data_IF_894664756998
#
_entry.id   IF_894664756998
#
_cell.length_a   1.000
_cell.length_b   1.000
_cell.length_c   1.000
_cell.angle_alpha   90.00
_cell.angle_beta   90.00
_cell.angle_gamma   90.00
#
_symmetry.space_group_name_H-M   'P 1'
#
loop_
_entity.id
_entity.type
_entity.pdbx_description
1 polymer ?
#
# COMPACT_ATOMS: atom_id res chain seq x y z
N UNK A 1 1.70 -23.05 34.13
CA UNK A 1 1.95 -23.38 32.31
C UNK A 1 1.14 -23.99 31.57
N UNK A 2 -0.21 -24.61 32.13
CA UNK A 2 -1.40 -25.02 31.59
C UNK A 2 -1.52 -23.93 30.20
N UNK A 3 -1.95 -22.94 30.76
CA UNK A 3 -2.88 -22.13 29.64
C UNK A 3 -1.88 -21.91 28.53
N UNK A 4 -1.21 -21.36 28.62
CA UNK A 4 0.44 -21.60 27.62
C UNK A 4 -0.14 -23.09 26.64
N UNK A 5 0.40 -24.26 27.10
CA UNK A 5 0.06 -24.79 26.48
C UNK A 5 -1.20 -25.55 25.65
N UNK A 6 -2.35 -25.04 26.40
CA UNK A 6 -3.18 -24.90 25.79
C UNK A 6 -3.58 -24.15 24.43
N UNK A 7 -3.06 -23.01 24.44
CA UNK A 7 -2.86 -22.00 23.77
C UNK A 7 -2.33 -21.96 22.43
N UNK A 8 -1.16 -22.66 22.35
CA UNK A 8 -0.34 -23.80 21.62
C UNK A 8 -0.90 -24.56 20.84
N UNK A 9 -1.94 -25.26 21.19
CA UNK A 9 -2.78 -26.10 20.53
C UNK A 9 -3.86 -25.95 19.86
N UNK A 10 -4.51 -24.77 20.63
CA UNK A 10 -5.57 -23.96 19.58
C UNK A 10 -4.81 -23.00 18.77
N UNK A 11 -4.03 -22.45 18.61
CA UNK A 11 -2.92 -21.86 17.57
C UNK A 11 -2.67 -22.66 16.41
N UNK A 12 -2.46 -24.01 16.79
CA UNK A 12 -2.19 -25.38 15.76
C UNK A 12 -3.20 -25.42 15.19
N UNK A 13 -4.21 -26.00 15.91
CA UNK A 13 -5.84 -25.90 15.34
C UNK A 13 -6.23 -24.89 14.34
N UNK A 14 -6.28 -23.59 14.75
CA UNK A 14 -6.26 -22.60 13.64
C UNK A 14 -5.54 -22.59 12.36
N UNK A 15 -4.26 -22.94 12.40
CA UNK A 15 -3.62 -23.29 11.24
C UNK A 15 -3.94 -24.17 10.63
N UNK A 16 -4.59 -25.21 10.56
CA UNK A 16 -5.01 -26.63 10.19
C UNK A 16 -6.67 -26.44 9.44
N UNK A 17 -7.49 -25.35 10.26
CA UNK A 17 -8.74 -25.11 9.85
C UNK A 17 -8.19 -23.91 8.80
N UNK A 18 -7.34 -23.49 8.80
CA UNK A 18 -7.22 -22.04 7.63
C UNK A 18 -6.93 -23.03 6.58
N UNK A 19 -5.66 -24.02 6.54
CA UNK A 19 -5.41 -24.88 5.37
C UNK A 19 -6.66 -25.59 4.58
N UNK A 20 -7.34 -26.38 5.45
CA UNK A 20 -8.67 -26.98 5.05
C UNK A 20 -9.80 -26.05 4.35
N UNK A 21 -9.79 -24.89 4.94
CA UNK A 21 -10.54 -23.51 4.01
C UNK A 21 -9.93 -23.33 3.18
N UNK A 22 -8.51 -23.06 3.06
CA UNK A 22 -8.25 -22.96 1.87
C UNK A 22 -8.03 -24.34 0.67
N UNK A 23 -8.12 -25.51 0.97
CA UNK A 23 -8.67 -26.40 -0.05
C UNK A 23 -10.20 -26.25 -0.37
N UNK A 24 -11.12 -25.83 0.80
CA UNK A 24 -12.30 -25.66 -0.06
C UNK A 24 -12.92 -24.44 -0.43
N UNK A 25 -11.69 -23.29 -0.20
CA UNK A 25 -11.94 -21.81 -1.34
C UNK A 25 -11.47 -22.59 -2.49
N UNK A 26 -10.38 -22.99 -2.76
CA UNK A 26 -9.54 -23.72 -3.99
C UNK A 26 -11.07 -24.27 -4.64
N UNK A 27 -11.64 -25.48 -4.38
CA UNK A 27 -12.79 -26.10 -4.82
C UNK A 27 -13.33 -25.67 -5.34
N UNK A 28 -13.91 -24.29 -4.97
CA UNK A 28 -14.95 -23.31 -4.84
C UNK A 28 -14.47 -22.42 -6.33
N UNK A 29 -13.04 -21.84 -5.71
CA UNK A 29 -12.87 -21.57 -7.24
C UNK A 29 -12.57 -21.93 -8.28
N UNK A 30 -11.96 -23.71 -8.44
CA UNK A 30 -12.21 -23.91 -9.48
C UNK A 30 -13.48 -24.34 -10.23
N UNK A 31 -14.17 -25.11 -9.57
CA UNK A 31 -15.85 -25.03 -9.37
C UNK A 31 -16.62 -23.64 -10.15
N UNK A 32 -16.47 -22.50 -9.58
CA UNK A 32 -17.14 -21.23 -9.63
C UNK A 32 -18.43 -21.30 -9.30
N UNK A 33 -18.57 -21.93 -8.98
CA UNK A 33 -20.12 -22.72 -7.42
C UNK A 33 -20.40 -21.24 -7.09
N UNK A 34 -20.04 -20.38 -6.51
CA UNK A 34 -20.16 -18.85 -5.98
C UNK A 34 -20.93 -18.24 -7.30
N UNK A 35 -20.72 -17.99 -8.31
CA UNK A 35 -21.41 -17.12 -9.38
C UNK A 35 -22.97 -17.73 -8.98
N UNK A 36 -23.47 -19.28 -9.12
CA UNK A 36 -24.32 -19.13 -9.15
C UNK A 36 -25.30 -19.17 -7.69
N UNK A 37 -24.59 -18.62 -6.76
CA UNK A 37 -25.38 -18.31 -5.60
C UNK A 37 -24.90 -16.55 -6.12
N UNK A 38 -24.71 -15.45 -6.69
CA UNK A 38 -24.81 -14.19 -6.77
C UNK A 38 -23.87 -13.49 -6.57
N UNK A 39 -22.37 -14.32 -6.19
CA UNK A 39 -21.26 -13.53 -6.17
C UNK A 39 -20.33 -13.66 -7.20
N UNK A 40 -19.94 -12.18 -7.34
CA UNK A 40 -19.68 -11.87 -8.96
C UNK A 40 -17.97 -12.09 -8.61
N UNK A 41 -17.63 -12.80 -7.25
CA UNK A 41 -15.91 -13.20 -7.72
C UNK A 41 -15.51 -13.98 -6.36
N UNK A 42 -14.75 -14.49 -6.36
CA UNK A 42 -14.38 -15.30 -5.21
C UNK A 42 -14.23 -14.25 -3.84
N UNK A 43 -13.90 -13.22 -4.14
CA UNK A 43 -13.59 -12.15 -2.83
C UNK A 43 -15.04 -11.43 -2.78
N UNK A 44 -15.95 -11.62 -3.66
CA UNK A 44 -16.98 -11.56 -3.00
C UNK A 44 -18.02 -11.76 -2.21
N UNK A 45 -17.64 -13.44 -2.82
CA UNK A 45 -18.18 -14.42 -1.94
C UNK A 45 -17.28 -14.78 -0.09
N UNK A 46 -16.20 -14.61 -0.43
CA UNK A 46 -15.39 -14.11 1.36
C UNK A 46 -15.90 -13.29 2.03
N UNK A 47 -16.49 -11.97 0.76
CA UNK A 47 -16.53 -10.33 1.97
C UNK A 47 -18.30 -11.05 2.15
N UNK A 48 -18.89 -10.94 1.48
CA UNK A 48 -20.63 -10.59 1.71
C UNK A 48 -21.29 -12.18 2.09
N UNK A 49 -20.74 -13.21 1.44
CA UNK A 49 -21.08 -14.38 1.58
C UNK A 49 -20.60 -15.06 3.21
N UNK A 50 -19.19 -15.37 3.31
CA UNK A 50 -18.87 -15.97 4.81
C UNK A 50 -18.57 -14.66 5.63
N UNK A 51 -18.60 -13.38 5.21
CA UNK A 51 -18.47 -12.50 6.51
C UNK A 51 -17.36 -11.82 7.02
N UNK A 52 -15.85 -12.40 5.72
CA UNK A 52 -14.68 -11.87 6.22
C UNK A 52 -14.92 -9.93 5.43
N UNK A 53 -13.64 -9.82 6.95
CA UNK A 53 -13.15 -8.46 6.17
C UNK A 53 -12.26 -8.50 5.00
N UNK A 54 -12.93 -7.10 4.50
CA UNK A 54 -11.76 -6.89 3.01
C UNK A 54 -10.43 -7.42 2.94
N UNK A 55 -9.96 -7.20 3.73
CA UNK A 55 -8.56 -7.27 4.66
C UNK A 55 -8.09 -9.15 4.25
N UNK A 56 -8.99 -9.48 4.96
CA UNK A 56 -9.19 -11.46 5.32
C UNK A 56 -9.34 -11.90 3.73
N UNK A 57 -10.31 -11.54 3.52
CA UNK A 57 -11.11 -11.65 1.94
C UNK A 57 -10.12 -11.95 1.10
N UNK A 58 -9.08 -10.85 1.21
CA UNK A 58 -8.13 -10.42 0.11
C UNK A 58 -6.75 -11.35 0.02
N UNK A 59 -6.41 -11.26 1.40
CA UNK A 59 -5.51 -12.48 1.99
C UNK A 59 -5.43 -13.90 1.19
N UNK A 60 -7.04 -14.28 1.52
CA UNK A 60 -7.66 -15.86 1.26
C UNK A 60 -7.19 -16.22 -0.33
N UNK A 61 -7.78 -14.92 -1.04
CA UNK A 61 -8.32 -15.29 -2.27
C UNK A 61 -6.76 -15.33 -3.00
N UNK A 62 -5.70 -14.07 -2.65
CA UNK A 62 -4.40 -14.12 -2.61
C UNK A 62 -3.92 -15.17 -2.71
N UNK A 63 -3.92 -16.07 -1.37
CA UNK A 63 -3.35 -17.21 -1.06
C UNK A 63 -4.17 -18.53 -1.90
N UNK A 64 -5.24 -18.57 -2.55
CA UNK A 64 -5.74 -19.77 -3.16
C UNK A 64 -5.81 -19.30 -4.70
N UNK A 65 -5.17 -18.43 -5.36
CA UNK A 65 -4.34 -18.19 -6.69
C UNK A 65 -3.26 -18.34 -6.57
N UNK A 66 -2.37 -18.12 -6.03
CA UNK A 66 -1.12 -18.50 -5.97
C UNK A 66 -1.02 -19.49 -5.64
N UNK A 67 -1.33 -20.29 -4.75
CA UNK A 67 -1.64 -21.83 -4.64
C UNK A 67 -2.17 -22.46 -6.02
N UNK A 68 -2.77 -21.86 -6.87
CA UNK A 68 -2.89 -22.63 -7.89
C UNK A 68 -1.73 -22.99 -8.83
N UNK A 69 -0.97 -21.91 -8.74
CA UNK A 69 0.89 -22.01 -9.48
C UNK A 69 1.85 -22.61 -8.17
N UNK A 70 1.88 -22.71 -7.39
CA UNK A 70 2.57 -23.49 -6.42
C UNK A 70 1.36 -24.19 -5.18
N UNK A 71 1.73 -25.72 -5.38
CA UNK A 71 0.44 -26.30 -4.70
C UNK A 71 1.18 -26.12 -3.50
N UNK A 72 2.62 -26.38 -3.29
CA UNK A 72 3.39 -26.28 -2.03
C UNK A 72 3.09 -25.24 -1.03
N UNK A 73 2.15 -24.07 -0.90
CA UNK A 73 1.87 -22.79 -0.17
C UNK A 73 0.96 -23.72 0.96
N UNK A 74 0.05 -24.08 1.03
CA UNK A 74 -1.19 -24.79 1.70
C UNK A 74 -0.46 -25.60 2.57
N UNK A 75 0.68 -26.62 2.39
CA UNK A 75 0.96 -27.76 3.14
C UNK A 75 2.30 -26.57 3.91
N UNK A 76 2.64 -25.47 3.59
CA UNK A 76 3.49 -24.77 4.00
C UNK A 76 2.99 -23.67 5.42
N UNK A 77 1.67 -23.39 5.16
CA UNK A 77 0.59 -22.66 5.62
C UNK A 77 0.36 -23.63 6.91
N UNK A 78 -0.04 -24.77 6.53
CA UNK A 78 -0.86 -26.41 7.70
C UNK A 78 0.57 -26.14 8.81
N UNK A 79 1.59 -26.54 8.47
CA UNK A 79 3.17 -26.96 8.51
C UNK A 79 3.67 -25.28 9.32
N UNK A 80 3.16 -24.08 9.37
CA UNK A 80 2.96 -22.83 10.16
C UNK A 80 4.52 -22.14 9.38
N UNK A 81 5.25 -22.75 8.67
CA UNK A 81 6.05 -22.33 8.11
C UNK A 81 6.09 -20.79 7.23
N UNK A 82 4.82 -20.95 6.93
CA UNK A 82 4.44 -20.08 5.81
C UNK A 82 2.86 -19.19 6.80
N UNK A 83 2.94 -17.67 6.44
CA UNK A 83 1.51 -17.27 6.81
C UNK A 83 1.09 -16.20 5.92
N UNK A 84 -0.81 -16.49 5.92
CA UNK A 84 -1.69 -15.77 4.97
C UNK A 84 -0.96 -14.86 4.24
N UNK A 85 -0.66 -13.62 5.57
CA UNK A 85 0.02 -12.37 5.04
C UNK A 85 1.45 -12.39 4.67
N UNK A 86 2.48 -13.10 4.45
CA UNK A 86 3.65 -12.87 3.71
C UNK A 86 3.33 -13.62 2.16
N UNK A 87 2.58 -14.79 2.42
CA UNK A 87 1.65 -15.09 1.10
C UNK A 87 0.99 -14.13 0.10
N UNK A 88 0.35 -13.09 0.82
CA UNK A 88 -0.06 -12.33 -0.08
C UNK A 88 0.58 -11.18 -0.17
N UNK A 89 1.84 -10.91 0.16
CA UNK A 89 2.97 -9.71 0.12
C UNK A 89 3.89 -10.08 -0.99
N UNK A 90 4.28 -11.55 -0.82
CA UNK A 90 4.59 -12.50 -2.36
C UNK A 90 3.68 -12.34 -3.71
N UNK A 91 2.44 -12.52 -3.44
CA UNK A 91 1.41 -12.49 -4.82
C UNK A 91 1.64 -11.20 -5.25
N UNK A 92 1.54 -9.99 -4.41
CA UNK A 92 2.03 -8.50 -5.31
C UNK A 92 3.04 -8.66 -5.89
N UNK A 93 3.94 -9.15 -5.70
CA UNK A 93 5.25 -9.03 -5.96
C UNK A 93 5.47 -9.74 -6.91
N UNK A 94 4.79 -10.97 -6.75
CA UNK A 94 5.36 -12.02 -8.12
C UNK A 94 4.30 -12.12 -8.91
N UNK A 95 3.53 -11.22 -9.08
CA UNK A 95 2.54 -11.12 -9.89
C UNK A 95 2.74 -12.20 -11.63
N UNK A 96 3.71 -10.98 -12.02
CA UNK A 96 4.56 -11.48 -13.28
C UNK A 96 5.86 -11.66 -13.40
N UNK A 97 6.38 -12.57 -12.60
CA UNK A 97 7.30 -13.05 -12.69
C UNK A 97 7.63 -14.79 -12.66
N UNK A 98 8.54 -15.35 -13.45
CA UNK A 98 8.53 -16.99 -13.60
C UNK A 98 8.38 -17.73 -12.29
N UNK A 99 7.65 -18.89 -12.71
CA UNK A 99 7.08 -19.76 -11.74
C UNK A 99 8.60 -20.34 -10.88
N UNK A 100 9.81 -20.14 -11.71
CA UNK A 100 10.93 -20.32 -10.68
C UNK A 100 11.17 -19.40 -9.29
N UNK A 101 11.15 -18.08 -9.54
CA UNK A 101 11.42 -16.99 -8.82
C UNK A 101 10.36 -17.37 -8.32
N UNK A 102 8.85 -17.38 -8.04
CA UNK A 102 7.78 -17.48 -7.23
C UNK A 102 8.27 -18.46 -6.19
N UNK A 103 9.06 -19.83 -6.24
CA UNK A 103 9.40 -20.89 -5.44
C UNK A 103 10.72 -20.35 -5.06
N UNK A 104 11.53 -19.61 -5.54
CA UNK A 104 12.87 -19.23 -4.70
C UNK A 104 12.29 -18.50 -3.71
N UNK A 105 11.44 -17.03 -4.00
CA UNK A 105 11.04 -16.08 -3.06
C UNK A 105 10.05 -16.87 -1.97
N UNK A 106 9.48 -17.54 -2.15
CA UNK A 106 8.40 -18.52 -1.40
C UNK A 106 9.34 -19.12 -0.27
N UNK A 107 10.51 -20.29 -0.37
CA UNK A 107 11.41 -20.95 0.30
C UNK A 107 12.36 -19.91 1.28
N UNK A 108 12.75 -18.45 0.47
CA UNK A 108 13.74 -17.50 1.32
C UNK A 108 12.44 -17.02 2.78
N UNK A 109 11.49 -17.03 2.55
CA UNK A 109 10.25 -16.25 3.61
C UNK A 109 9.69 -17.43 4.19
N UNK A 110 9.57 -18.07 4.55
CA UNK A 110 10.07 -19.72 5.88
C UNK A 110 10.39 -19.42 6.72
N UNK A 111 9.41 -19.43 7.99
CA UNK A 111 9.68 -18.60 9.46
C UNK A 111 9.76 -17.66 10.03
N UNK A 112 10.02 -17.14 8.37
CA UNK A 112 9.88 -14.71 8.53
C UNK A 112 8.95 -14.19 9.60
N UNK A 113 8.98 -13.13 9.68
CA UNK A 113 7.48 -12.34 10.32
C UNK A 113 7.46 -11.93 9.25
N UNK A 114 5.64 -11.60 9.08
CA UNK A 114 5.31 -10.10 8.27
C UNK A 114 6.01 -8.91 8.31
N UNK A 115 7.13 -9.02 9.19
CA UNK A 115 7.69 -7.64 9.00
C UNK A 115 9.02 -7.57 8.62
N UNK A 116 9.32 -9.00 8.90
CA UNK A 116 11.01 -9.27 7.94
C UNK A 116 10.56 -9.39 6.78
N UNK A 117 9.58 -10.31 5.99
CA UNK A 117 9.06 -10.47 4.48
C UNK A 117 8.44 -9.41 3.92
N UNK A 118 8.08 -8.10 4.81
CA UNK A 118 7.87 -6.54 4.00
C UNK A 118 9.48 -6.09 4.08
N UNK A 119 10.46 -6.10 5.13
CA UNK A 119 11.39 -5.54 5.06
C UNK A 119 12.53 -6.38 4.10
N UNK A 120 12.46 -7.51 3.31
CA UNK A 120 13.00 -8.10 2.42
C UNK A 120 12.50 -7.50 1.18
N UNK A 121 11.60 -7.43 0.76
CA UNK A 121 10.57 -6.53 -0.27
C UNK A 121 10.51 -5.13 -0.46
N UNK A 122 10.66 -4.57 1.16
CA UNK A 122 10.81 -2.81 0.78
C UNK A 122 12.69 -2.82 0.05
N UNK A 123 12.57 -3.05 -1.44
CA UNK A 123 13.64 -2.24 -2.16
C UNK A 123 13.76 -0.79 -0.69
N UNK A 124 15.15 -0.72 -1.06
CA UNK A 124 14.92 0.79 -0.35
C UNK A 124 14.73 1.76 -1.75
N UNK A 125 13.21 2.08 -0.93
CA UNK A 125 12.94 3.65 -1.60
C UNK A 125 14.17 4.33 -2.04
N UNK A 126 14.53 4.64 -2.70
CA UNK A 126 15.33 6.16 -3.39
C UNK A 126 14.10 7.06 -2.10
N UNK A 127 15.05 7.47 -1.05
CA UNK A 127 14.53 8.91 -0.37
C UNK A 127 14.14 9.50 -1.33
N UNK A 128 12.98 9.84 -1.81
CA UNK A 128 12.81 11.10 -2.60
C UNK A 128 13.13 12.28 -1.84
N UNK A 129 14.66 12.18 -2.46
CA UNK A 129 15.44 13.39 -1.72
C UNK A 129 14.34 14.40 -2.34
N UNK A 130 13.09 15.13 -1.96
CA UNK A 130 12.76 16.09 -2.51
C UNK A 130 13.91 17.68 -2.70
N UNK A 131 13.98 17.55 -3.85
CA UNK A 131 15.59 18.51 -3.74
C UNK A 131 15.19 19.74 -3.61
N UNK A 132 15.00 20.02 -2.44
CA UNK A 132 14.88 21.83 -2.29
C UNK A 132 15.47 22.07 -3.18
N UNK A 133 14.92 22.44 -4.74
CA UNK A 133 15.26 23.55 -5.66
C UNK A 133 16.29 24.97 -4.87
N UNK A 134 17.36 24.45 -4.50
CA UNK A 134 18.48 25.40 -3.82
C UNK A 134 18.46 26.81 -5.11
N UNK A 135 17.61 27.37 -4.99
CA UNK A 135 17.90 28.91 -5.66
C UNK A 135 18.69 29.78 -4.94
N UNK A 136 19.83 29.24 -5.14
CA UNK A 136 21.41 30.27 -4.86
C UNK A 136 20.60 31.54 -5.87
N UNK A 137 21.04 33.00 -4.93
CA UNK A 137 20.21 34.02 -5.09
C UNK A 137 18.64 34.42 -5.44
N UNK A 138 17.98 34.04 -4.54
CA UNK A 138 16.74 34.03 -4.13
C UNK A 138 15.91 34.70 -2.31
N UNK A 139 15.97 35.97 -2.30
CA UNK A 139 15.42 36.20 -1.03
C UNK A 139 13.79 36.39 -0.70
N UNK A 140 13.32 35.78 0.03
CA UNK A 140 11.65 35.38 0.39
C UNK A 140 11.18 36.79 1.79
N UNK A 141 10.83 37.74 0.91
CA UNK A 141 10.19 38.58 1.44
C UNK A 141 8.85 38.61 2.16
N UNK A 142 8.55 38.04 3.18
CA UNK A 142 7.15 38.30 4.41
C UNK A 142 6.91 39.60 4.51
N UNK A 143 5.80 39.86 4.09
CA UNK A 143 5.49 41.46 4.20
C UNK A 143 3.92 41.37 5.16
N UNK A 144 3.86 41.58 6.25
CA UNK A 144 2.34 42.12 7.14
C UNK A 144 1.71 43.21 6.43
N UNK A 145 0.72 43.42 6.25
CA UNK A 145 -0.25 44.82 5.76
C UNK A 145 -1.48 45.11 6.32
N UNK A 146 -1.41 46.02 7.04
CA UNK A 146 -3.00 46.52 7.52
C UNK A 146 -4.16 46.13 6.07
N UNK A 147 -5.70 46.10 6.83
CA UNK A 147 -6.52 45.49 5.96
C UNK A 147 -6.50 47.30 4.77
N UNK A 148 -6.51 48.24 5.18
CA UNK A 148 -6.35 49.08 4.21
C UNK A 148 -5.34 49.23 3.00
N UNK A 149 -3.85 48.85 3.73
CA UNK A 149 -2.96 48.78 2.96
C UNK A 149 -2.91 47.66 1.86
N UNK A 150 -3.32 46.34 2.19
CA UNK A 150 -4.02 45.45 1.23
C UNK A 150 -4.87 46.04 0.24
N UNK A 151 -5.65 46.29 0.86
CA UNK A 151 -7.00 46.47 -0.50
C UNK A 151 -6.72 47.96 -1.36
N UNK A 152 -5.34 48.87 -0.68
CA UNK A 152 -4.41 50.02 -1.94
C UNK A 152 -3.72 48.79 -3.26
N UNK A 153 -3.14 48.09 -2.05
CA UNK A 153 -2.11 47.15 -2.83
C UNK A 153 -2.79 46.16 -4.13
N UNK A 154 -4.34 45.83 -3.69
CA UNK A 154 -5.23 44.63 -4.82
C UNK A 154 -5.93 45.92 -5.60
N UNK A 155 -6.25 47.03 -5.06
CA UNK A 155 -6.55 48.00 -6.57
C UNK A 155 -5.57 48.09 -7.53
N UNK A 156 -4.53 48.50 -7.01
CA UNK A 156 -3.65 49.07 -7.52
C UNK A 156 -3.02 47.98 -8.80
N UNK A 157 -2.82 46.73 -8.52
CA UNK A 157 -3.08 45.46 -8.90
C UNK A 157 -3.63 45.11 -9.89
N UNK A 158 -5.01 45.36 -9.68
CA UNK A 158 -6.35 45.41 -10.75
C UNK A 158 -5.76 46.68 -11.70
N UNK A 159 -5.35 47.35 -11.67
CA UNK A 159 -5.77 48.87 -12.55
C UNK A 159 -4.20 48.43 -13.62
N UNK A 160 -3.34 47.28 -12.88
CA UNK A 160 -1.83 47.49 -13.40
C UNK A 160 -1.51 45.91 -14.12
N UNK A 161 -2.57 45.25 -13.94
CA UNK A 161 -2.27 43.63 -14.32
C UNK A 161 -1.86 43.50 -15.32
N UNK A 162 -2.70 44.12 -16.74
CA UNK A 162 -1.85 43.87 -18.12
C UNK A 162 -0.55 43.81 -18.22
N UNK A 163 0.30 44.62 -17.19
CA UNK A 163 1.94 45.05 -17.51
C UNK A 163 2.61 44.87 -16.31
N UNK A 164 2.51 44.38 -15.57
CA UNK A 164 2.94 44.14 -13.60
C UNK A 164 2.26 43.07 -13.05
N UNK A 165 3.29 41.99 -12.60
CA UNK A 165 3.16 40.83 -11.51
C UNK A 165 3.90 42.00 -10.15
N UNK A 166 2.92 41.46 -8.97
CA UNK A 166 3.40 42.11 -7.81
C UNK A 166 4.88 42.25 -7.77
N UNK A 167 5.70 41.87 -7.61
CA UNK A 167 7.07 41.77 -7.71
C UNK A 167 7.54 42.89 -8.61
N UNK A 168 7.42 42.88 -9.66
CA UNK A 168 7.96 44.15 -11.14
C UNK A 168 7.20 45.31 -10.28
N UNK A 169 6.38 45.19 -9.89
CA UNK A 169 5.73 47.01 -9.21
C UNK A 169 6.72 47.48 -8.25
N UNK A 170 6.77 45.97 -7.40
CA UNK A 170 8.15 46.51 -6.15
C UNK A 170 9.40 47.25 -6.92
N UNK A 171 9.77 46.17 -7.48
CA UNK A 171 11.05 46.56 -8.81
C UNK A 171 10.80 47.91 -9.24
N UNK A 172 9.95 48.00 -9.72
CA UNK A 172 9.70 49.44 -10.25
C UNK A 172 9.53 50.91 -9.32
N UNK A 173 8.73 50.96 -8.23
CA UNK A 173 8.78 51.52 -7.05
C UNK A 173 10.52 51.41 -6.44
N UNK A 174 11.36 50.45 -6.14
CA UNK A 174 12.25 50.61 -6.04
C UNK A 174 13.53 51.77 -6.80
N UNK A 175 13.30 51.08 -8.47
CA UNK A 175 14.09 51.48 -9.22
C UNK A 175 14.16 53.32 -9.39
N UNK A 176 12.68 53.56 -9.43
CA UNK A 176 12.51 55.06 -9.53
C UNK A 176 13.02 56.18 -8.05
N UNK A 177 12.77 55.29 -6.89
CA UNK A 177 13.24 55.88 -5.56
C UNK A 177 15.06 56.17 -5.37
N UNK A 178 15.81 54.78 -6.32
CA UNK A 178 16.98 54.59 -5.95
C UNK A 178 17.48 55.49 -6.85
N UNK A 179 16.77 56.64 -7.76
CA UNK A 179 17.73 56.97 -9.04
C UNK A 179 17.52 58.58 -8.41
#
# INVERSE_FOLDING_TARGET
MKIHNELLELRQKEKRITSEILNKLQEMEDSRQYLAMGHNSLFDYLARGLGYSEATAYQRQACVRLAKEVPEIKQKIDQGSLTLSAVTTAFKLLRKKPLAEKRKVLKSMEHKSSREVKAMFLEPTPTIKIHKTEYRDKVHLRLELSHEQNEKLERLKALKSHKHNVESLLMHLIEKELK
#
